data_IF_717745354925
#
_entry.id   IF_717745354925
#
_cell.length_a   1.000
_cell.length_b   1.000
_cell.length_c   1.000
_cell.angle_alpha   90.00
_cell.angle_beta   90.00
_cell.angle_gamma   90.00
#
_symmetry.space_group_name_H-M   'P 1'
#
loop_
_entity.id
_entity.type
_entity.pdbx_description
1 polymer ?
#
# COMPACT_ATOMS: atom_id res chain seq x y z
N UNK A 1 12.21 -22.61 16.10
CA UNK A 1 12.25 -21.59 17.28
C UNK A 1 13.11 -20.54 17.33
N UNK A 2 12.32 -19.17 16.92
CA UNK A 2 12.87 -18.10 16.96
C UNK A 2 11.94 -16.96 16.91
N UNK A 3 10.72 -16.69 17.36
CA UNK A 3 9.48 -16.03 16.59
C UNK A 3 9.54 -15.11 17.97
N UNK A 4 10.75 -14.07 17.92
CA UNK A 4 10.80 -12.76 18.60
C UNK A 4 12.13 -11.58 18.49
N UNK A 5 11.66 -11.52 16.31
CA UNK A 5 11.81 -10.18 16.06
C UNK A 5 10.79 -8.64 16.11
N UNK A 6 9.74 -9.34 16.82
CA UNK A 6 9.03 -7.99 17.02
C UNK A 6 8.80 -7.71 18.41
N UNK A 7 9.93 -6.72 18.27
CA UNK A 7 9.61 -5.36 19.89
C UNK A 7 8.44 -4.48 19.26
N UNK A 8 7.74 -4.16 20.82
CA UNK A 8 6.55 -3.35 20.54
C UNK A 8 7.11 -2.17 19.77
N UNK A 9 8.05 -1.64 19.97
CA UNK A 9 9.16 -0.02 19.25
C UNK A 9 8.85 -0.27 17.75
N UNK A 10 8.71 -1.57 17.24
CA UNK A 10 9.03 -1.94 15.79
C UNK A 10 7.58 -1.43 15.37
N UNK A 11 6.50 -2.17 16.09
CA UNK A 11 5.09 -1.96 15.41
C UNK A 11 4.63 -0.34 16.15
N UNK A 12 5.55 0.26 16.96
CA UNK A 12 5.05 1.71 16.91
C UNK A 12 5.79 2.59 16.18
N UNK A 13 6.48 2.15 15.55
CA UNK A 13 7.76 2.78 14.23
C UNK A 13 7.24 2.68 12.97
N UNK A 14 6.71 1.77 13.10
CA UNK A 14 5.88 1.23 11.24
C UNK A 14 4.34 2.32 11.48
N UNK A 15 3.46 2.31 12.98
CA UNK A 15 2.65 2.81 12.86
C UNK A 15 2.61 4.37 12.95
N UNK A 16 3.83 5.09 13.60
CA UNK A 16 4.23 6.51 13.34
C UNK A 16 4.42 6.89 11.91
N UNK A 17 5.50 5.96 11.01
CA UNK A 17 5.48 5.98 9.90
C UNK A 17 4.47 6.12 9.05
N UNK A 18 3.09 5.31 9.11
CA UNK A 18 2.11 5.23 8.38
C UNK A 18 1.11 6.77 8.61
N UNK A 19 1.15 6.88 9.72
CA UNK A 19 0.48 7.93 10.30
C UNK A 19 0.96 9.17 9.72
N UNK A 20 1.90 9.90 9.90
CA UNK A 20 2.79 10.95 8.95
C UNK A 20 2.70 10.61 7.54
N UNK A 21 2.70 9.70 6.85
CA UNK A 21 2.70 9.35 5.48
C UNK A 21 1.23 9.62 5.31
N UNK A 22 0.08 9.67 6.11
CA UNK A 22 -1.39 9.39 5.34
C UNK A 22 -1.62 10.79 5.87
N UNK A 23 -1.57 11.54 6.97
CA UNK A 23 -1.14 12.91 7.03
C UNK A 23 -0.59 13.80 5.69
N UNK A 24 -0.05 13.57 5.11
CA UNK A 24 0.49 14.27 3.70
C UNK A 24 0.01 13.95 2.90
N UNK A 25 -0.75 12.34 2.56
CA UNK A 25 -1.63 11.86 1.51
C UNK A 25 -2.84 11.93 1.17
N UNK A 26 -3.43 12.14 2.59
CA UNK A 26 -4.95 12.25 2.63
C UNK A 26 -5.60 13.55 1.99
N UNK A 27 -4.85 14.37 2.64
CA UNK A 27 -5.65 15.66 2.18
C UNK A 27 -5.13 15.98 0.74
N UNK A 28 -4.31 15.19 0.12
CA UNK A 28 -4.44 15.27 -1.71
C UNK A 28 -5.20 14.05 -2.27
N UNK A 29 -5.69 13.15 -1.66
CA UNK A 29 -7.00 12.28 -2.35
C UNK A 29 -7.95 12.98 -1.86
N UNK A 30 -8.50 13.82 -0.47
CA UNK A 30 -9.42 14.68 -0.44
C UNK A 30 -9.78 15.86 -1.23
N UNK A 31 -8.72 16.20 -1.47
CA UNK A 31 -8.48 17.16 -2.76
C UNK A 31 -9.52 16.72 -4.25
N UNK A 32 -8.81 15.82 -4.42
CA UNK A 32 -8.75 15.19 -6.01
C UNK A 32 -10.37 14.15 -5.92
N UNK A 33 -10.75 13.62 -4.58
CA UNK A 33 -11.86 12.47 -4.47
C UNK A 33 -13.04 13.46 -3.98
N UNK A 34 -13.11 13.95 -2.91
CA UNK A 34 -13.76 14.29 -1.75
C UNK A 34 -14.04 12.67 -1.47
N UNK A 35 -13.79 11.27 -0.91
CA UNK A 35 -14.58 10.81 -0.44
C UNK A 35 -15.58 10.34 0.52
N UNK A 36 -16.97 10.19 0.45
CA UNK A 36 -17.75 10.25 2.05
C UNK A 36 -17.32 8.88 2.51
N UNK A 37 -17.28 8.42 1.85
CA UNK A 37 -17.17 6.95 2.41
C UNK A 37 -15.57 5.99 1.75
N UNK A 38 -15.35 5.63 2.82
CA UNK A 38 -13.53 4.36 2.66
C UNK A 38 -13.74 3.35 2.95
N UNK A 39 -13.15 2.48 2.22
CA UNK A 39 -12.74 0.99 2.81
C UNK A 39 -11.10 0.43 2.69
N UNK A 40 -10.66 0.45 3.71
CA UNK A 40 -9.42 0.28 3.98
C UNK A 40 -8.90 -1.53 4.09
N UNK A 41 -8.74 -2.05 2.63
CA UNK A 41 -7.89 -3.92 2.89
C UNK A 41 -6.63 -3.67 3.05
N UNK A 42 -6.63 -4.70 4.54
CA UNK A 42 -4.70 -4.96 4.89
C UNK A 42 -4.90 -3.59 5.72
N UNK A 43 -6.08 -3.28 6.45
CA UNK A 43 -5.85 -1.70 7.22
C UNK A 43 -5.24 -1.97 8.28
N UNK A 44 -4.42 -2.95 9.42
CA UNK A 44 -3.90 -3.28 9.95
C UNK A 44 -4.19 -2.53 11.73
N UNK A 45 -4.15 -1.63 12.30
CA UNK A 45 -4.61 -0.90 13.33
C UNK A 45 -5.64 -0.18 12.78
N UNK A 46 -6.11 0.32 11.35
CA UNK A 46 -6.60 1.30 11.04
C UNK A 46 -6.20 2.93 10.62
N UNK A 47 -5.36 2.67 10.89
CA UNK A 47 -4.19 4.17 10.92
C UNK A 47 -4.68 5.24 9.68
N UNK A 48 -4.77 4.96 8.41
CA UNK A 48 -5.50 5.42 7.11
C UNK A 48 -6.44 5.58 7.61
N UNK A 49 -7.43 5.25 7.85
CA UNK A 49 -8.85 5.19 8.39
C UNK A 49 -8.83 6.49 8.83
N UNK A 50 -8.26 6.02 10.48
CA UNK A 50 -8.14 6.91 11.40
C UNK A 50 -8.34 8.46 10.20
N UNK A 51 -7.11 8.69 9.94
CA UNK A 51 -6.54 10.18 9.20
C UNK A 51 -7.74 10.46 8.07
N UNK A 52 -8.58 9.25 7.66
CA UNK A 52 -9.44 9.95 7.01
C UNK A 52 -10.46 10.25 7.64
N UNK A 53 -11.02 9.77 8.57
CA UNK A 53 -12.18 10.26 9.88
C UNK A 53 -11.79 11.62 10.13
N UNK A 54 -10.59 11.83 10.38
CA UNK A 54 -10.21 13.29 11.09
C UNK A 54 -9.85 14.01 10.06
N UNK A 55 -10.33 13.98 8.97
CA UNK A 55 -10.20 14.87 7.31
C UNK A 55 -11.52 14.85 7.12
N UNK A 56 -12.63 14.00 7.94
CA UNK A 56 -14.42 14.06 7.31
C UNK A 56 -14.52 13.01 6.58
N UNK A 57 -14.52 11.84 6.41
CA UNK A 57 -14.81 10.66 6.22
C UNK A 57 -15.74 10.11 7.37
N UNK A 58 -17.22 10.01 6.95
CA UNK A 58 -17.88 9.98 8.16
C UNK A 58 -18.55 8.13 8.02
N UNK A 59 -18.80 7.79 6.90
CA UNK A 59 -18.45 6.05 6.97
C UNK A 59 -16.96 5.23 6.11
N UNK A 60 -16.97 4.12 6.93
CA UNK A 60 -15.81 3.82 6.76
C UNK A 60 -15.85 1.99 7.39
N UNK A 61 -14.84 1.17 6.56
CA UNK A 61 -14.46 -0.23 7.41
C UNK A 61 -12.84 -0.58 6.96
N UNK A 62 -12.60 -0.86 7.92
CA UNK A 62 -10.92 -1.97 8.06
C UNK A 62 -11.64 -3.34 7.67
N UNK A 63 -11.08 -3.83 6.65
CA UNK A 63 -10.57 -5.23 6.86
C UNK A 63 -9.04 -5.93 7.10
N UNK A 64 -8.93 -6.89 7.72
CA UNK A 64 -7.60 -7.25 8.03
C UNK A 64 -7.80 -8.39 8.35
N UNK A 65 -6.82 -9.69 8.56
CA UNK A 65 -6.33 -10.92 8.91
C UNK A 65 -6.89 -10.79 10.65
N UNK A 66 -6.86 -11.96 11.23
CA UNK A 66 -7.31 -12.44 12.47
C UNK A 66 -6.30 -12.36 13.34
N UNK A 67 -4.60 -11.70 12.78
CA UNK A 67 -3.60 -11.14 13.22
C UNK A 67 -3.81 -10.25 14.24
N UNK A 68 -4.64 -9.27 13.40
CA UNK A 68 -4.85 -8.10 14.26
C UNK A 68 -5.64 -7.57 16.10
N UNK A 69 -4.48 -7.06 16.43
CA UNK A 69 -5.35 -7.25 18.00
C UNK A 69 -6.41 -5.84 18.04
N UNK A 70 -7.72 -6.37 17.85
CA UNK A 70 -8.81 -5.55 18.03
C UNK A 70 -8.73 -4.69 19.01
N UNK A 71 -8.08 -4.88 20.20
CA UNK A 71 -7.84 -3.81 21.08
C UNK A 71 -6.98 -2.77 21.07
N UNK A 72 -6.23 -2.68 19.93
CA UNK A 72 -4.90 -2.08 19.33
C UNK A 72 -5.93 -0.94 18.20
N UNK A 73 -7.09 -1.03 17.53
CA UNK A 73 -7.32 -0.73 16.74
C UNK A 73 -7.36 0.85 16.82
N UNK A 74 -7.30 1.49 15.88
CA UNK A 74 -7.19 3.25 16.11
C UNK A 74 -9.10 3.68 15.65
N UNK A 75 -9.59 2.62 15.23
CA UNK A 75 -11.05 2.62 14.99
C UNK A 75 -11.90 1.70 15.50
N UNK A 76 -13.24 2.30 15.33
CA UNK A 76 -14.41 1.41 16.59
C UNK A 76 -13.86 0.01 15.69
N UNK A 77 -14.16 -1.10 16.72
CA UNK A 77 -14.34 -2.36 16.56
C UNK A 77 -15.48 -2.86 15.69
N UNK A 78 -16.45 -1.90 15.74
CA UNK A 78 -17.74 -2.64 14.78
C UNK A 78 -17.54 -2.13 13.44
N UNK A 79 -16.56 -1.26 13.37
CA UNK A 79 -15.86 -0.76 11.67
C UNK A 79 -14.67 -1.35 11.43
N UNK A 80 -14.55 -2.89 12.10
CA UNK A 80 -13.37 -3.73 11.29
C UNK A 80 -13.81 -5.13 11.16
N UNK A 81 -13.22 -5.72 9.96
CA UNK A 81 -14.00 -6.87 9.67
C UNK A 81 -12.78 -8.06 9.59
N UNK A 82 -12.52 -8.95 10.06
CA UNK A 82 -11.97 -9.92 10.54
C UNK A 82 -11.88 -10.82 9.16
N UNK A 83 -10.92 -11.28 8.19
CA UNK A 83 -11.25 -11.73 6.91
C UNK A 83 -9.72 -12.12 6.57
N UNK A 84 -9.30 -13.20 5.84
CA UNK A 84 -8.55 -13.63 4.92
C UNK A 84 -8.41 -13.51 3.52
N UNK A 85 -7.33 -12.22 3.71
CA UNK A 85 -7.37 -11.57 2.33
C UNK A 85 -6.55 -12.60 1.14
N UNK A 86 -6.25 -13.79 0.77
CA UNK A 86 -6.07 -14.86 0.33
C UNK A 86 -7.23 -15.65 -0.28
N UNK A 87 -8.57 -15.27 -0.01
CA UNK A 87 -9.67 -15.61 -0.48
C UNK A 87 -10.05 -15.05 -1.09
N UNK A 88 -11.27 -15.44 -2.36
CA UNK A 88 -11.86 -14.14 -2.75
C UNK A 88 -13.32 -13.75 -1.88
N UNK A 89 -13.53 -12.99 -2.31
CA UNK A 89 -15.01 -12.19 -0.94
C UNK A 89 -15.62 -11.14 -2.26
N UNK A 90 -17.29 -11.13 -1.65
CA UNK A 90 -17.77 -10.35 -2.12
C UNK A 90 -18.40 -9.23 -0.83
N UNK A 91 -18.23 -8.10 -0.97
CA UNK A 91 -18.80 -7.43 0.50
C UNK A 91 -19.90 -6.70 -0.58
N UNK A 92 -21.34 -6.67 -0.77
CA UNK A 92 -22.68 -6.34 -0.99
C UNK A 92 -22.47 -4.83 -1.37
N UNK A 93 -21.16 -4.41 -1.12
CA UNK A 93 -21.64 -2.83 -0.30
C UNK A 93 -20.19 -2.14 -1.33
N UNK A 94 -20.38 -0.97 -2.10
CA UNK A 94 -19.54 0.24 -2.45
C UNK A 94 -19.52 1.28 -1.90
N UNK A 95 -18.01 1.68 -1.74
CA UNK A 95 -17.51 2.82 -0.75
C UNK A 95 -16.83 4.10 -2.54
N UNK A 96 -16.91 4.86 -1.98
CA UNK A 96 -16.21 5.65 -2.79
C UNK A 96 -15.20 6.20 -3.16
N UNK A 97 -14.26 5.19 -1.73
CA UNK A 97 -12.98 5.09 -1.79
C UNK A 97 -12.28 3.75 -1.57
N UNK A 98 -11.48 2.76 -2.27
CA UNK A 98 -10.66 1.97 -2.10
C UNK A 98 -9.40 2.21 -1.38
N UNK A 99 -8.78 2.02 -0.27
CA UNK A 99 -7.52 1.98 0.14
C UNK A 99 -7.06 0.44 0.06
N UNK A 100 -5.56 0.02 0.00
CA UNK A 100 -4.63 -1.21 0.02
C UNK A 100 -3.04 -0.93 -0.65
N UNK A 101 -2.75 -0.79 0.64
CA UNK A 101 -1.50 -0.50 0.48
C UNK A 101 -0.46 -1.38 1.81
N UNK A 102 0.90 -1.31 0.66
CA UNK A 102 1.42 -2.42 1.20
C UNK A 102 1.31 -3.79 1.83
N UNK A 103 0.20 -4.29 0.86
CA UNK A 103 -0.59 -5.58 1.22
C UNK A 103 -0.28 -6.95 0.01
N UNK A 104 -0.52 -6.49 -1.34
CA UNK A 104 -0.20 -7.43 -2.17
C UNK A 104 0.43 -8.03 -2.23
N UNK A 105 1.73 -7.62 -1.76
CA UNK A 105 3.23 -8.30 -1.73
C UNK A 105 3.41 -9.35 -0.82
N UNK A 106 2.73 -9.36 -0.07
CA UNK A 106 2.78 -10.69 1.20
C UNK A 106 1.41 -11.50 1.10
N UNK A 107 0.79 -11.50 -0.15
CA UNK A 107 0.25 -11.91 -0.58
C UNK A 107 0.30 -13.43 -1.65
N UNK A 108 0.03 -15.18 -1.77
CA UNK A 108 0.93 -15.52 -2.68
C UNK A 108 0.58 -15.00 -4.04
N UNK A 109 1.84 -14.95 -5.05
CA UNK A 109 1.19 -14.31 -6.59
C UNK A 109 0.22 -14.85 -7.32
N UNK A 110 -0.37 -15.96 -7.13
CA UNK A 110 -1.68 -16.86 -7.21
C UNK A 110 -2.87 -16.41 -7.13
N UNK A 111 -2.93 -15.01 -5.84
CA UNK A 111 -4.15 -14.53 -5.29
C UNK A 111 -4.10 -12.96 -6.16
N UNK A 112 -2.75 -12.68 -6.79
CA UNK A 112 -2.63 -11.03 -7.67
C UNK A 112 -4.36 -11.06 -8.21
N UNK A 113 -4.54 -11.72 -9.31
CA UNK A 113 -5.93 -11.39 -9.74
C UNK A 113 -7.29 -11.53 -9.25
N UNK A 114 -7.77 -12.56 -8.61
CA UNK A 114 -8.78 -12.20 -7.37
C UNK A 114 -8.68 -11.32 -6.43
N UNK A 115 -7.47 -11.09 -5.80
CA UNK A 115 -7.68 -9.84 -4.31
C UNK A 115 -7.84 -8.65 -5.50
N UNK A 116 -6.96 -8.19 -6.73
CA UNK A 116 -7.55 -6.52 -7.41
C UNK A 116 -8.73 -6.54 -7.64
N UNK A 117 -9.27 -7.97 -7.97
CA UNK A 117 -10.67 -8.36 -8.82
C UNK A 117 -12.01 -7.88 -7.84
N UNK A 118 -11.27 -8.32 -6.19
CA UNK A 118 -11.99 -7.76 -5.32
C UNK A 118 -12.05 -6.61 -4.55
N UNK A 119 -10.90 -5.85 -4.93
CA UNK A 119 -10.71 -4.05 -5.02
C UNK A 119 -11.82 -3.51 -5.60
N UNK A 120 -11.46 -3.83 -7.46
CA UNK A 120 -12.75 -3.14 -8.48
C UNK A 120 -13.89 -3.43 -7.92
N UNK A 121 -14.29 -4.58 -7.01
CA UNK A 121 -15.91 -4.84 -6.55
C UNK A 121 -16.17 -3.81 -5.32
N UNK A 122 -15.54 -3.46 -4.86
CA UNK A 122 -15.48 -2.95 -3.84
C UNK A 122 -15.45 -1.03 -3.76
N UNK A 123 -15.24 -0.46 -5.03
CA UNK A 123 -15.51 1.02 -5.19
C UNK A 123 -14.57 1.13 -6.72
N UNK A 124 -15.19 2.31 -7.51
CA UNK A 124 -14.07 2.59 -8.79
C UNK A 124 -13.30 3.33 -8.60
N UNK A 125 -12.86 3.79 -7.68
CA UNK A 125 -11.46 4.00 -7.33
C UNK A 125 -10.51 3.54 -6.17
N UNK A 126 -9.43 3.14 -6.10
CA UNK A 126 -8.60 2.36 -5.67
C UNK A 126 -7.43 3.69 -5.37
N UNK A 127 -7.32 3.71 -4.41
CA UNK A 127 -5.67 4.30 -3.89
C UNK A 127 -4.93 2.48 -3.39
N UNK A 128 -3.92 2.44 -4.28
CA UNK A 128 -2.94 0.93 -3.89
C UNK A 128 -1.42 1.27 -3.80
N UNK A 129 -0.79 0.39 -3.10
CA UNK A 129 0.35 0.61 -3.07
C UNK A 129 0.99 -1.10 -2.90
N UNK A 130 1.94 -1.28 -3.35
CA UNK A 130 2.66 -2.82 -2.90
C UNK A 130 4.39 -3.09 -3.29
N UNK A 131 5.03 -3.10 -2.87
CA UNK A 131 6.40 -3.54 -2.93
C UNK A 131 6.91 -4.27 -3.90
N UNK A 132 7.48 -3.09 -4.41
CA UNK A 132 8.42 -3.75 -5.96
C UNK A 132 9.48 -4.82 -5.78
N UNK A 133 9.93 -5.29 -6.59
CA UNK A 133 11.17 -6.33 -6.35
C UNK A 133 12.24 -5.68 -5.88
N UNK A 134 12.77 -6.68 -4.72
CA UNK A 134 14.05 -6.57 -4.08
C UNK A 134 14.10 -4.90 -3.37
N UNK A 135 12.83 -4.52 -3.06
CA UNK A 135 12.18 -3.43 -1.77
C UNK A 135 12.45 -4.00 -0.55
N UNK A 136 12.33 -5.16 -0.49
CA UNK A 136 12.87 -6.38 1.07
C UNK A 136 11.28 -6.16 1.95
N UNK A 137 11.15 -6.47 3.09
CA UNK A 137 10.23 -6.25 4.06
C UNK A 137 10.13 -7.98 4.92
N UNK A 138 9.20 -7.34 6.02
CA UNK A 138 9.09 -8.97 6.45
C UNK A 138 8.15 -9.90 5.57
N UNK A 139 8.22 -11.12 5.43
CA UNK A 139 7.09 -11.71 4.78
C UNK A 139 6.91 -11.51 3.21
N UNK A 140 7.36 -10.68 2.51
CA UNK A 140 7.23 -10.17 1.06
C UNK A 140 7.59 -11.22 0.31
N UNK A 141 6.45 -11.67 -0.50
CA UNK A 141 6.65 -13.04 -1.23
C UNK A 141 6.18 -13.07 -2.47
N UNK A 142 5.42 -11.91 -2.89
CA UNK A 142 5.32 -11.49 -4.00
C UNK A 142 5.25 -9.87 -4.64
N UNK A 143 6.58 -9.61 -4.72
CA UNK A 143 6.75 -8.17 -4.59
C UNK A 143 6.80 -7.95 -6.30
N UNK A 144 5.69 -7.12 -6.91
CA UNK A 144 5.90 -6.84 -8.47
C UNK A 144 6.03 -5.68 -8.62
N UNK A 145 6.36 -5.14 -9.99
CA UNK A 145 6.80 -3.98 -10.63
C UNK A 145 5.02 -3.27 -10.68
N UNK A 146 5.27 -1.78 -10.82
CA UNK A 146 3.75 -1.02 -10.67
C UNK A 146 3.18 -1.48 -11.87
N UNK A 147 3.99 -1.55 -12.84
CA UNK A 147 2.90 -1.90 -14.29
C UNK A 147 2.56 -3.31 -14.07
N UNK A 148 2.78 -4.46 -13.60
CA UNK A 148 1.84 -5.71 -13.13
C UNK A 148 0.82 -5.20 -12.51
N UNK A 149 0.98 -4.44 -11.33
CA UNK A 149 -0.29 -4.18 -10.81
C UNK A 149 -1.57 -3.29 -12.07
N UNK A 150 -0.75 -2.49 -12.61
CA UNK A 150 -1.44 -1.77 -13.64
C UNK A 150 -2.20 -2.35 -14.90
N UNK A 151 -1.45 -3.66 -14.92
CA UNK A 151 -1.77 -4.54 -16.16
C UNK A 151 -2.96 -5.32 -15.90
N UNK A 152 -2.97 -5.84 -14.23
CA UNK A 152 -4.11 -6.37 -14.10
C UNK A 152 -5.38 -5.49 -13.23
N UNK A 153 -5.42 -4.51 -12.95
CA UNK A 153 -6.14 -3.21 -13.09
C UNK A 153 -6.82 -3.12 -14.02
N UNK A 154 -5.83 -3.03 -15.38
CA UNK A 154 -6.79 -2.75 -16.91
C UNK A 154 -7.27 -3.95 -17.42
N UNK A 155 -6.94 -4.90 -16.66
CA UNK A 155 -8.21 -6.27 -17.15
C UNK A 155 -10.00 -6.05 -16.52
N UNK A 156 -10.18 -5.37 -15.90
CA UNK A 156 -10.87 -5.14 -14.88
C UNK A 156 -11.69 -3.65 -15.24
N UNK A 157 -11.10 -2.71 -16.30
CA UNK A 157 -11.71 -1.18 -16.76
C UNK A 157 -11.14 -0.06 -16.21
N UNK A 158 -10.23 -0.36 -15.32
CA UNK A 158 -8.86 0.63 -14.67
C UNK A 158 -8.01 1.03 -15.07
N UNK A 159 -7.92 2.12 -15.00
CA UNK A 159 -6.61 3.48 -15.54
C UNK A 159 -5.97 3.18 -14.50
N UNK A 160 -4.44 3.57 -14.39
CA UNK A 160 -3.50 4.13 -13.34
C UNK A 160 -3.20 5.95 -13.96
N UNK A 161 -3.31 6.49 -12.66
CA UNK A 161 -3.22 7.63 -12.65
C UNK A 161 -1.91 7.90 -11.59
N UNK A 162 -1.14 8.58 -11.90
CA UNK A 162 0.22 8.99 -11.11
C UNK A 162 0.43 10.21 -10.73
N UNK A 163 -0.57 10.42 -9.92
CA UNK A 163 -0.50 12.31 -9.79
C UNK A 163 0.11 12.37 -8.75
N UNK A 164 0.27 11.16 -7.45
CA UNK A 164 0.22 11.37 -5.89
C UNK A 164 2.07 11.59 -5.84
N UNK A 165 2.66 10.54 -6.43
CA UNK A 165 4.05 10.36 -6.39
C UNK A 165 4.76 11.93 -6.26
N UNK A 166 4.43 12.54 -7.56
CA UNK A 166 5.54 13.68 -7.88
C UNK A 166 4.87 14.52 -7.01
N UNK A 167 4.19 14.67 -6.27
CA UNK A 167 4.09 15.29 -4.93
C UNK A 167 4.47 15.09 -3.19
N UNK A 168 4.44 13.99 -3.55
CA UNK A 168 5.27 13.34 -1.99
C UNK A 168 6.68 12.90 -2.03
N UNK A 169 7.17 12.95 -3.72
CA UNK A 169 8.64 12.07 -3.74
C UNK A 169 9.29 12.33 -3.32
N UNK A 170 9.92 14.00 -2.57
CA UNK A 170 10.82 14.10 -1.95
C UNK A 170 10.40 14.52 -0.45
N UNK A 171 9.03 14.41 0.07
CA UNK A 171 8.85 14.73 1.32
C UNK A 171 8.75 13.60 2.59
N UNK A 172 9.55 14.21 3.29
CA UNK A 172 10.62 13.56 4.11
C UNK A 172 9.34 12.60 5.28
N UNK A 173 8.35 13.60 5.41
CA UNK A 173 7.03 13.06 6.27
C UNK A 173 6.48 11.76 5.48
N UNK A 174 6.89 11.59 4.75
CA UNK A 174 6.06 10.05 4.00
C UNK A 174 7.53 9.87 3.81
N UNK A 175 6.95 8.09 3.94
CA UNK A 175 7.86 6.91 4.06
C UNK A 175 8.42 6.63 2.61
N UNK A 176 9.32 6.01 2.24
CA UNK A 176 9.98 6.07 0.63
C UNK A 176 9.07 4.83 0.33
N UNK A 177 8.37 3.82 0.83
CA UNK A 177 8.03 3.17 0.00
C UNK A 177 6.69 3.82 -0.64
N UNK A 178 5.97 4.33 0.45
CA UNK A 178 4.57 4.71 -0.01
C UNK A 178 4.77 5.69 -0.90
N UNK A 179 5.63 7.18 -1.07
CA UNK A 179 6.09 7.86 -1.97
C UNK A 179 6.39 7.34 -3.34
N UNK A 180 6.97 5.90 -3.63
CA UNK A 180 7.48 4.91 -4.64
C UNK A 180 6.10 4.57 -5.07
N UNK A 181 5.60 3.61 -4.80
CA UNK A 181 4.47 2.78 -4.79
C UNK A 181 3.02 3.06 -4.90
N UNK A 182 2.62 4.61 -4.56
CA UNK A 182 1.52 4.61 -4.62
C UNK A 182 0.67 5.57 -5.54
N UNK A 183 -0.20 5.09 -6.21
CA UNK A 183 -0.80 5.22 -7.32
C UNK A 183 -2.17 5.35 -6.73
N UNK A 184 -3.33 5.96 -7.59
CA UNK A 184 -4.64 6.04 -7.96
C UNK A 184 -4.93 5.41 -9.44
N UNK A 185 -6.08 4.54 -9.51
CA UNK A 185 -6.79 3.47 -10.10
C UNK A 185 -8.05 4.01 -10.03
N UNK A 186 -8.92 4.32 -11.14
CA UNK A 186 -9.76 4.66 -11.21
C UNK A 186 -10.44 3.91 -12.76
N UNK A 187 -12.14 3.32 -12.27
CA UNK A 187 -12.44 2.49 -13.68
C UNK A 187 -13.14 3.99 -14.51
N UNK A 188 -12.31 3.70 -16.15
CA UNK A 188 -12.25 4.73 -17.11
C UNK A 188 -13.53 5.69 -17.49
N UNK A 189 -14.35 4.83 -17.27
CA UNK A 189 -15.72 5.25 -17.41
C UNK A 189 -16.61 6.36 -16.39
N UNK A 190 -15.49 6.00 -15.21
CA UNK A 190 -16.52 7.03 -13.84
C UNK A 190 -15.36 8.34 -14.20
N UNK A 191 -14.12 8.75 -14.73
CA UNK A 191 -13.26 9.65 -14.95
C UNK A 191 -13.93 11.16 -14.35
N UNK A 192 -15.24 11.18 -15.78
CA UNK A 192 -16.06 12.44 -16.03
C UNK A 192 -16.46 12.55 -14.73
N UNK A 193 -16.92 12.34 -13.53
CA UNK A 193 -17.45 12.11 -12.14
C UNK A 193 -16.36 13.05 -11.32
N UNK A 194 -14.88 12.93 -11.59
CA UNK A 194 -13.98 13.69 -11.10
C UNK A 194 -13.25 14.47 -11.73
N UNK A 195 -13.34 15.51 -12.30
CA UNK A 195 -12.75 16.60 -12.92
C UNK A 195 -10.99 16.55 -12.58
N UNK A 196 -11.09 17.33 -11.32
CA UNK A 196 -9.45 16.93 -11.06
C UNK A 196 -8.40 15.73 -11.30
N UNK A 197 -9.47 14.60 -10.93
CA UNK A 197 -8.85 13.23 -11.11
C UNK A 197 -8.65 12.96 -12.75
N UNK A 198 -9.36 13.32 -13.40
CA UNK A 198 -9.11 13.25 -14.98
C UNK A 198 -8.50 14.16 -15.33
N UNK A 199 -8.30 15.50 -15.48
CA UNK A 199 -7.32 16.28 -15.69
C UNK A 199 -5.75 15.82 -15.50
N UNK A 200 -5.61 15.20 -13.92
CA UNK A 200 -4.50 14.48 -13.66
C UNK A 200 -4.51 13.31 -14.86
N UNK A 201 -5.16 12.53 -14.90
CA UNK A 201 -5.06 11.56 -15.71
C UNK A 201 -4.77 11.63 -16.89
N UNK A 202 -5.36 12.67 -17.89
CA UNK A 202 -5.00 13.38 -18.87
C UNK A 202 -3.79 13.93 -19.27
N UNK A 203 -3.05 14.47 -18.20
CA UNK A 203 -1.48 15.41 -17.90
C UNK A 203 -0.37 14.09 -17.53
N UNK A 204 -0.92 12.72 -16.96
CA UNK A 204 0.11 11.97 -16.56
C UNK A 204 1.35 11.63 -17.43
N UNK A 205 2.28 11.53 -17.15
CA UNK A 205 3.48 10.11 -18.07
C UNK A 205 2.90 8.68 -17.12
N UNK A 206 3.04 7.71 -18.82
CA UNK A 206 2.72 6.54 -18.75
C UNK A 206 3.94 5.70 -18.04
N UNK A 207 4.86 6.10 -17.18
CA UNK A 207 6.10 5.81 -17.05
C UNK A 207 5.73 5.42 -15.64
N UNK A 208 4.70 4.23 -15.16
CA UNK A 208 5.01 3.60 -13.74
C UNK A 208 5.90 2.80 -12.78
N UNK A 209 6.75 1.93 -13.56
CA UNK A 209 8.01 1.60 -13.13
C UNK A 209 8.79 2.92 -12.50
N UNK A 210 8.71 3.35 -11.42
CA UNK A 210 10.16 4.30 -10.45
C UNK A 210 10.65 3.54 -9.38
N UNK A 211 11.96 3.78 -9.65
CA UNK A 211 12.42 2.93 -7.73
C UNK A 211 13.12 4.72 -7.25
N UNK A 212 12.76 4.94 -6.13
CA UNK A 212 13.09 5.91 -4.81
C UNK A 212 14.25 5.52 -4.93
N UNK A 213 15.20 6.77 -4.59
CA UNK A 213 16.51 6.99 -4.31
C UNK A 213 16.98 6.20 -2.86
N UNK A 214 16.07 6.52 -2.20
CA UNK A 214 16.33 5.77 -0.71
C UNK A 214 16.34 4.23 -0.68
N UNK A 215 14.89 3.92 -1.13
CA UNK A 215 15.11 2.86 -1.49
C UNK A 215 15.83 1.42 -1.78
N UNK A 216 16.38 2.27 -3.67
CA UNK A 216 17.44 1.72 -4.07
C UNK A 216 18.85 1.83 -3.25
N UNK A 217 19.34 2.23 -2.42
CA UNK A 217 20.29 2.68 -2.18
C UNK A 217 20.36 1.51 -0.63
N UNK A 218 19.18 1.71 -0.07
CA UNK A 218 19.00 0.72 1.02
C UNK A 218 19.00 -0.62 0.31
N UNK A 219 18.63 -0.97 -0.29
CA UNK A 219 18.77 -2.69 -1.43
C UNK A 219 20.25 -3.03 -1.46
N UNK A 220 21.46 -1.36 -2.12
CA UNK A 220 22.24 -1.97 -2.47
C UNK A 220 22.97 -1.46 -1.03
N UNK A 221 22.71 -1.48 -0.17
CA UNK A 221 23.38 -1.42 1.16
C UNK A 221 23.31 -2.58 1.64
N UNK A 222 22.26 -3.30 1.86
CA UNK A 222 21.90 -4.69 2.27
C UNK A 222 22.61 -5.55 1.61
N UNK A 223 22.68 -5.68 0.12
CA UNK A 223 23.52 -6.73 -0.74
C UNK A 223 25.32 -6.33 -0.37
N UNK A 224 25.67 -4.94 -0.31
CA UNK A 224 26.71 -5.20 0.00
C UNK A 224 26.92 -5.18 2.04
N UNK A 225 26.39 -5.52 2.55
CA UNK A 225 26.61 -6.37 4.30
C UNK A 225 26.54 -7.74 4.07
N UNK A 226 26.09 -8.26 3.35
CA UNK A 226 25.80 -9.20 3.30
C UNK A 226 27.04 -10.26 2.62
N UNK A 227 26.96 -9.55 1.19
CA UNK A 227 28.39 -10.17 0.66
C UNK A 227 29.43 -9.62 1.72
N UNK A 228 30.13 -8.36 2.66
CA UNK A 228 31.05 -8.93 3.75
C UNK A 228 30.78 -9.52 4.67
N UNK A 229 29.75 -10.02 5.12
CA UNK A 229 29.67 -11.32 6.17
C UNK A 229 30.15 -12.15 5.56
N UNK A 230 29.96 -13.01 4.42
CA UNK A 230 30.09 -13.94 3.47
C UNK A 230 31.71 -13.97 3.39
N UNK A 231 32.14 -13.15 2.90
CA UNK A 231 33.88 -12.79 2.89
C UNK A 231 34.47 -13.01 4.17
N UNK A 232 33.74 -12.38 5.30
CA UNK A 232 34.43 -12.41 6.27
C UNK A 232 34.24 -14.33 7.04
N UNK A 233 33.35 -14.76 6.86
CA UNK A 233 32.94 -16.07 7.38
C UNK A 233 33.43 -17.30 6.52
N UNK A 234 33.99 -16.76 5.27
CA UNK A 234 35.04 -17.74 4.49
C UNK A 234 36.72 -17.49 5.00
N UNK A 235 36.84 -16.26 5.30
CA UNK A 235 38.28 -15.79 5.71
C UNK A 235 38.06 -16.44 7.09
N UNK A 236 37.09 -16.55 8.38
CA UNK A 236 37.10 -17.85 9.33
C UNK A 236 37.57 -18.71 9.19
N UNK A 237 37.20 -19.55 8.15
CA UNK A 237 37.18 -21.11 7.54
C UNK A 237 38.50 -21.51 7.40
N UNK A 238 39.37 -19.71 6.51
CA UNK A 238 40.58 -20.35 5.65
C UNK A 238 41.89 -20.31 6.93
N UNK A 239 41.54 -19.51 8.22
CA UNK A 239 42.71 -19.60 9.47
C UNK A 239 42.94 -21.19 9.98
N UNK A 240 44.28 -21.23 9.61
CA UNK A 240 45.03 -22.47 9.69
C UNK A 240 44.64 -22.69 11.26
#
# INVERSE_FOLDING_TARGET
>A
MNNQLYTQNFYQSLQEGSRLSAQEVVPLVMELIQPTSVVDVGCGLGTWIAVFRDAGVEEYLGIDGDYVDVNMLEIEPSKFLCFDLQQSWEIERKFDLVVSLEVAEHLPSECANSFIHSLTKLGSIVLFSAAIPFQGGVNHINEQWQDYWSEIFANYGYVAIDCLRRKIWNNQRVEPWYAQNLLIFAQESCLAEYPLLAREFYQSEHNLAMVHPKIYQSAIAAVKWQMHLEVEKLKSQLKP
#
